data_IF_984053272715
#
_entry.id   IF_984053272715
#
_cell.length_a   1.000
_cell.length_b   1.000
_cell.length_c   1.000
_cell.angle_alpha   90.00
_cell.angle_beta   90.00
_cell.angle_gamma   90.00
#
_symmetry.space_group_name_H-M   'P 1'
#
loop_
_entity.id
_entity.type
_entity.pdbx_description
1 polymer ?
#
# COMPACT_ATOMS: atom_id res chain seq x y z
N UNK A 1 -17.79 -4.02 -11.39
CA UNK A 1 -17.27 -3.05 -10.74
C UNK A 1 -15.69 -3.04 -11.02
N UNK A 2 -14.80 -1.84 -11.07
CA UNK A 2 -13.38 -2.06 -11.64
C UNK A 2 -12.52 -1.90 -9.85
N UNK A 3 -11.37 -2.22 -10.10
CA UNK A 3 -10.73 -2.84 -8.27
C UNK A 3 -10.79 -1.09 -7.74
N UNK A 4 -10.72 -0.53 -8.59
CA UNK A 4 -10.72 0.95 -8.32
C UNK A 4 -11.67 1.28 -7.28
N UNK A 5 -12.87 0.74 -7.85
CA UNK A 5 -14.42 1.22 -7.34
C UNK A 5 -14.97 0.19 -6.62
N UNK A 6 -14.06 -0.73 -6.36
CA UNK A 6 -14.10 -1.77 -4.95
C UNK A 6 -13.79 -1.62 -4.27
N UNK A 7 -12.35 -0.77 -3.49
CA UNK A 7 -11.60 -0.24 -2.98
C UNK A 7 -12.05 0.79 -2.21
N UNK A 8 -12.75 2.01 -3.36
CA UNK A 8 -13.73 3.19 -2.81
C UNK A 8 -14.72 2.91 -1.72
N UNK A 9 -15.56 1.76 -2.76
CA UNK A 9 -17.00 1.55 -1.98
C UNK A 9 -16.48 0.46 -0.32
N UNK A 10 -15.44 -0.29 -0.25
CA UNK A 10 -15.04 -0.72 0.67
C UNK A 10 -14.08 0.29 1.88
N UNK A 11 -13.95 1.21 1.53
CA UNK A 11 -13.73 2.96 2.66
C UNK A 11 -14.77 3.05 3.18
N UNK A 12 -15.93 3.73 1.75
CA UNK A 12 -17.06 4.01 2.31
C UNK A 12 -17.45 3.03 3.60
N UNK A 13 -17.93 1.45 2.69
CA UNK A 13 -18.56 0.68 3.99
C UNK A 13 -17.63 1.27 5.47
N UNK A 14 -16.40 0.74 5.24
CA UNK A 14 -15.28 1.05 6.76
C UNK A 14 -15.61 2.56 7.37
N UNK A 15 -16.16 3.37 6.55
CA UNK A 15 -16.25 4.72 7.49
C UNK A 15 -17.74 4.82 8.08
N UNK A 16 -18.78 4.16 7.22
CA UNK A 16 -20.24 4.00 7.85
C UNK A 16 -19.75 2.57 9.07
N UNK A 17 -19.44 1.89 9.17
CA UNK A 17 -19.39 1.35 10.23
C UNK A 17 -18.49 1.83 11.15
N UNK A 18 -17.58 2.96 11.08
CA UNK A 18 -17.05 3.84 12.08
C UNK A 18 -17.83 4.85 12.85
N UNK A 19 -18.82 4.94 12.07
CA UNK A 19 -19.26 6.61 12.78
C UNK A 19 -20.74 5.94 12.96
N UNK A 20 -21.14 4.58 12.66
CA UNK A 20 -22.29 3.86 13.26
C UNK A 20 -22.46 3.00 14.41
N UNK A 21 -22.77 3.27 15.03
CA UNK A 21 -23.00 1.67 16.05
C UNK A 21 -23.58 0.22 15.62
N UNK A 22 -24.03 0.38 14.39
CA UNK A 22 -24.49 -0.93 13.68
C UNK A 22 -23.05 -1.66 12.82
N UNK A 23 -23.03 -2.87 13.02
CA UNK A 23 -22.21 -3.49 12.09
C UNK A 23 -22.16 -3.34 10.86
N UNK A 24 -21.12 -3.42 10.06
CA UNK A 24 -21.44 -3.79 8.68
C UNK A 24 -21.61 -4.73 8.15
N UNK A 25 -22.81 -5.40 8.02
CA UNK A 25 -23.40 -6.54 7.82
C UNK A 25 -23.10 -7.39 9.34
N UNK A 26 -22.07 -8.58 9.58
CA UNK A 26 -21.82 -9.23 10.64
C UNK A 26 -20.32 -9.03 11.46
N UNK A 27 -19.75 -7.65 10.86
CA UNK A 27 -18.57 -7.13 10.96
C UNK A 27 -18.61 -6.61 12.32
N UNK A 28 -17.69 -7.41 13.11
CA UNK A 28 -17.45 -6.27 14.78
C UNK A 28 -16.20 -5.82 14.80
N UNK A 29 -15.99 -4.34 15.09
CA UNK A 29 -15.14 -4.01 15.66
C UNK A 29 -14.33 -5.19 17.60
N UNK A 30 -13.69 -5.62 17.30
CA UNK A 30 -12.96 -5.77 18.62
C UNK A 30 -12.72 -4.94 19.68
N UNK A 31 -12.98 -4.87 21.19
CA UNK A 31 -12.36 -4.11 21.62
C UNK A 31 -11.29 -4.84 22.87
N UNK A 32 -10.09 -3.90 23.14
CA UNK A 32 -9.69 -4.08 24.26
C UNK A 32 -10.17 -4.13 25.79
N UNK A 33 -9.65 -5.03 26.49
CA UNK A 33 -10.09 -4.58 28.09
C UNK A 33 -10.32 -3.63 29.01
N UNK A 34 -10.07 -2.79 28.33
CA UNK A 34 -10.29 -0.85 28.55
C UNK A 34 -11.71 -0.77 28.01
N UNK A 35 -12.43 -1.60 26.99
CA UNK A 35 -13.49 -1.41 26.12
C UNK A 35 -13.01 -0.18 25.09
N UNK A 36 -11.66 0.36 25.04
CA UNK A 36 -11.35 0.59 23.92
C UNK A 36 -11.52 0.06 22.12
N UNK A 37 -11.90 0.71 21.96
CA UNK A 37 -12.18 -0.66 19.87
C UNK A 37 -10.71 -0.81 19.45
N UNK A 38 -10.46 -1.95 19.17
CA UNK A 38 -9.02 -2.70 18.59
C UNK A 38 -9.62 -1.97 17.22
N UNK A 39 -8.69 -1.17 16.29
CA UNK A 39 -8.71 -1.13 14.83
C UNK A 39 -7.27 -1.92 14.47
N UNK A 40 -7.80 -2.91 13.27
CA UNK A 40 -6.14 -3.38 12.57
C UNK A 40 -6.71 -3.63 10.70
N UNK A 41 -6.18 -3.38 10.44
CA UNK A 41 -6.32 -3.70 8.74
C UNK A 41 -6.80 -4.98 8.35
N UNK A 42 -7.37 -5.76 9.50
CA UNK A 42 -8.52 -7.21 8.98
C UNK A 42 -10.12 -6.53 8.85
N UNK A 43 -10.47 -5.70 9.17
CA UNK A 43 -11.73 -5.21 9.09
C UNK A 43 -11.90 -4.80 7.99
N UNK A 44 -11.06 -3.99 7.23
CA UNK A 44 -11.20 -3.39 6.14
C UNK A 44 -10.72 -4.43 5.06
N UNK A 45 -9.98 -5.36 5.16
CA UNK A 45 -9.64 -6.77 4.43
C UNK A 45 -10.87 -7.45 4.12
N UNK A 46 -11.63 -7.82 5.07
CA UNK A 46 -13.05 -8.40 5.47
C UNK A 46 -13.80 -7.41 4.64
N UNK A 47 -14.05 -6.24 5.22
CA UNK A 47 -15.22 -6.01 4.10
C UNK A 47 -14.94 -5.61 2.50
N UNK A 48 -13.36 -5.67 1.85
CA UNK A 48 -12.92 -5.83 0.69
C UNK A 48 -13.60 -7.03 0.18
N UNK A 49 -13.10 -8.11 0.60
CA UNK A 49 -13.39 -9.28 0.11
C UNK A 49 -14.59 -9.56 0.23
N UNK A 50 -15.61 -9.12 0.89
CA UNK A 50 -17.41 -9.35 0.69
C UNK A 50 -17.78 -8.33 -0.73
N UNK A 51 -17.09 -7.23 -0.42
CA UNK A 51 -17.38 -6.68 -1.73
C UNK A 51 -17.20 -7.49 -2.73
N UNK A 52 -15.98 -7.82 -2.82
CA UNK A 52 -15.44 -8.48 -4.07
C UNK A 52 -16.27 -9.79 -4.28
N UNK A 53 -16.74 -10.58 -3.83
CA UNK A 53 -17.69 -11.26 -3.68
C UNK A 53 -18.82 -11.18 -3.79
N UNK A 54 -19.60 -10.11 -3.71
CA UNK A 54 -21.07 -9.44 -3.88
C UNK A 54 -20.71 -8.93 -5.11
N UNK A 55 -20.06 -8.73 -6.15
CA UNK A 55 -19.79 -7.97 -7.29
C UNK A 55 -19.34 -8.74 -8.52
N UNK A 56 -18.74 -10.08 -7.84
CA UNK A 56 -18.54 -11.30 -8.59
C UNK A 56 -18.13 -10.93 -10.38
N UNK A 57 -16.84 -10.20 -10.08
CA UNK A 57 -16.32 -9.75 -11.38
C UNK A 57 -14.61 -10.24 -11.28
N UNK A 58 -14.16 -10.63 -10.19
CA UNK A 58 -13.08 -10.90 -9.89
C UNK A 58 -12.81 -12.36 -8.94
N UNK A 59 -12.42 -13.12 -9.67
CA UNK A 59 -11.72 -14.61 -8.43
C UNK A 59 -10.55 -13.84 -7.63
N UNK A 60 -10.45 -13.75 -6.14
CA UNK A 60 -9.20 -13.28 -5.51
C UNK A 60 -8.57 -14.54 -4.73
N UNK A 61 -7.41 -14.37 -4.56
CA UNK A 61 -6.62 -15.28 -3.41
C UNK A 61 -5.75 -14.38 -1.77
N UNK A 62 -6.12 -14.71 -1.09
CA UNK A 62 -5.09 -14.14 0.23
C UNK A 62 -4.12 -14.73 0.42
N UNK A 63 -3.35 -14.31 1.11
CA UNK A 63 -1.81 -14.45 1.63
C UNK A 63 -1.29 -15.13 0.26
N UNK A 64 -1.10 -14.85 -0.87
CA UNK A 64 -0.44 -15.09 -2.17
C UNK A 64 0.95 -14.83 -2.10
N UNK A 65 1.46 -15.68 -2.68
CA UNK A 65 2.98 -15.60 -2.28
C UNK A 65 3.67 -14.76 -3.58
N UNK A 66 5.06 -13.80 -3.62
CA UNK A 66 5.38 -13.39 -4.29
C UNK A 66 5.97 -13.91 -5.36
N UNK A 67 6.46 -13.52 -6.57
CA UNK A 67 7.65 -13.84 -7.76
C UNK A 67 8.64 -14.24 -7.26
N UNK A 68 9.01 -12.62 -6.88
CA UNK A 68 10.07 -12.79 -6.15
C UNK A 68 10.54 -13.27 -4.80
N UNK A 69 11.96 -13.20 -4.19
CA UNK A 69 12.69 -13.11 -2.77
C UNK A 69 12.91 -11.63 -2.61
N UNK A 70 12.93 -11.80 -1.27
CA UNK A 70 13.18 -10.13 -0.16
C UNK A 70 14.36 -10.81 0.43
N UNK A 71 15.36 -9.67 1.07
CA UNK A 71 15.70 -9.42 2.55
C UNK A 71 14.66 -8.11 3.12
N UNK A 72 14.51 -8.92 4.07
CA UNK A 72 14.04 -7.83 4.81
C UNK A 72 14.81 -7.56 6.15
N UNK A 73 16.11 -6.76 6.24
CA UNK A 73 16.66 -6.64 7.67
C UNK A 73 16.77 -5.17 7.93
N UNK A 74 15.95 -5.20 9.63
CA UNK A 74 15.71 -4.40 10.32
C UNK A 74 17.18 -3.04 9.95
N UNK A 75 18.17 -3.25 9.71
CA UNK A 75 19.44 -2.15 9.35
C UNK A 75 19.87 -1.85 8.00
N UNK A 76 18.96 -2.50 6.87
CA UNK A 76 19.74 -2.72 5.58
C UNK A 76 18.76 -2.24 4.90
N UNK A 77 18.75 -1.44 3.79
CA UNK A 77 17.54 -1.51 2.83
C UNK A 77 16.49 -2.66 2.07
N UNK A 78 16.28 -2.69 2.25
CA UNK A 78 15.41 -4.05 1.43
C UNK A 78 15.59 -4.02 0.17
N UNK A 79 16.09 -5.67 -0.18
CA UNK A 79 16.58 -5.95 -1.40
C UNK A 79 15.85 -7.36 -1.98
N UNK A 80 15.63 -7.40 -3.20
CA UNK A 80 14.64 -8.17 -4.31
C UNK A 80 15.58 -8.99 -5.14
N UNK A 81 15.53 -10.47 -5.31
CA UNK A 81 16.23 -11.31 -6.45
C UNK A 81 14.78 -11.82 -6.76
N UNK A 82 15.52 -12.31 -8.16
CA UNK A 82 14.32 -13.60 -9.15
C UNK A 82 14.85 -15.09 -7.92
N UNK A 83 13.86 -15.94 -8.31
CA UNK A 83 14.49 -17.01 -6.85
C UNK A 83 15.43 -18.21 -7.46
N UNK A 84 16.25 -18.21 -7.41
CA UNK A 84 17.12 -19.26 -8.31
C UNK A 84 16.97 -20.67 -7.49
N UNK A 85 17.21 -21.66 -8.40
CA UNK A 85 16.53 -23.19 -8.45
C UNK A 85 17.49 -24.05 -7.68
N UNK A 86 18.68 -23.42 -7.61
CA UNK A 86 20.46 -23.79 -7.62
C UNK A 86 20.82 -23.60 -6.03
N UNK A 87 19.96 -22.79 -5.56
CA UNK A 87 20.82 -22.09 -4.08
C UNK A 87 19.87 -22.66 -2.86
N UNK A 88 20.10 -24.28 -2.29
CA UNK A 88 19.56 -24.63 -0.92
C UNK A 88 20.58 -24.25 0.06
N UNK A 89 21.24 -23.38 -0.70
CA UNK A 89 22.64 -22.85 0.93
C UNK A 89 22.37 -21.10 0.52
N UNK A 90 21.22 -20.57 0.83
CA UNK A 90 21.10 -19.11 0.62
C UNK A 90 21.02 -18.87 1.98
N UNK A 91 22.55 -18.70 2.20
CA UNK A 91 23.29 -17.70 3.62
C UNK A 91 22.78 -16.31 3.77
N UNK A 92 22.31 -15.66 2.79
CA UNK A 92 21.77 -14.52 2.19
C UNK A 92 20.47 -14.34 3.26
N UNK A 93 19.71 -14.80 3.80
CA UNK A 93 18.47 -14.52 4.13
C UNK A 93 17.08 -14.15 3.39
N UNK A 94 17.07 -14.44 1.96
CA UNK A 94 16.16 -13.99 1.43
C UNK A 94 14.79 -14.93 1.64
N UNK A 95 13.97 -14.25 1.49
CA UNK A 95 12.54 -15.45 1.78
C UNK A 95 11.17 -14.34 1.22
N UNK A 96 10.61 -15.45 0.44
CA UNK A 96 9.22 -15.28 -0.16
C UNK A 96 8.43 -14.48 0.82
N UNK A 97 7.86 -13.37 0.24
CA UNK A 97 6.51 -12.56 0.97
C UNK A 97 5.43 -12.97 0.27
N UNK A 98 4.27 -12.63 0.73
CA UNK A 98 2.93 -12.83 0.54
C UNK A 98 2.69 -11.04 0.34
N UNK A 99 1.07 -11.13 -0.61
CA UNK A 99 0.23 -10.23 -0.79
C UNK A 99 -0.99 -10.38 0.04
N UNK A 100 -1.22 -9.76 0.95
CA UNK A 100 -2.51 -9.22 1.47
C UNK A 100 -3.92 -10.28 1.00
N UNK A 101 -3.99 -9.25 -0.76
CA UNK A 101 -4.93 -9.92 -1.89
C UNK A 101 -4.80 -10.05 -2.78
N UNK A 102 -4.89 -10.75 -3.81
CA UNK A 102 -4.46 -10.86 -5.19
C UNK A 102 -5.81 -10.92 -6.31
N UNK A 103 -6.28 -10.40 -6.70
CA UNK A 103 -7.64 -10.34 -8.09
C UNK A 103 -7.27 -10.90 -8.83
N UNK A 104 -7.97 -11.63 -10.04
CA UNK A 104 -7.75 -12.52 -10.72
C UNK A 104 -8.94 -12.07 -11.86
N UNK A 105 -9.11 -11.93 -13.07
CA UNK A 105 -10.24 -12.15 -14.18
C UNK A 105 -11.07 -12.87 -13.95
N UNK A 106 -12.22 -12.60 -14.30
CA UNK A 106 -13.17 -13.70 -14.42
C UNK A 106 -13.28 -15.18 -15.25
N UNK A 107 -12.20 -15.20 -16.31
CA UNK A 107 -11.96 -16.19 -17.10
C UNK A 107 -10.62 -16.64 -16.84
N UNK A 108 -9.96 -16.79 -15.33
CA UNK A 108 -9.24 -17.52 -14.51
C UNK A 108 -8.63 -18.72 -14.50
N UNK A 109 -7.43 -18.81 -15.64
CA UNK A 109 -6.84 -20.48 -15.26
C UNK A 109 -6.04 -20.44 -14.53
N UNK A 110 -5.86 -21.75 -13.70
CA UNK A 110 -4.90 -21.91 -12.52
C UNK A 110 -3.36 -21.61 -13.00
N UNK A 111 -3.35 -21.14 -14.59
CA UNK A 111 -1.80 -20.86 -14.57
C UNK A 111 -1.78 -19.59 -14.91
N UNK A 112 -2.83 -18.77 -14.83
CA UNK A 112 -2.54 -17.15 -15.06
C UNK A 112 -2.41 -16.66 -13.61
N UNK A 113 -1.22 -15.21 -14.44
CA UNK A 113 -1.01 -14.36 -12.93
C UNK A 113 -1.98 -13.61 -12.52
N UNK A 114 -2.32 -12.96 -11.31
CA UNK A 114 -2.98 -12.31 -10.99
C UNK A 114 -3.23 -10.93 -11.32
N UNK A 115 -3.91 -10.64 -11.48
CA UNK A 115 -4.14 -8.78 -12.44
C UNK A 115 -3.76 -7.72 -11.51
N UNK A 116 -4.33 -7.86 -10.71
CA UNK A 116 -3.99 -6.96 -9.46
C UNK A 116 -3.51 -7.51 -7.52
N UNK A 117 -2.38 -7.07 -7.55
CA UNK A 117 -2.21 -7.27 -5.91
C UNK A 117 -2.59 -5.91 -5.03
N UNK A 118 -2.88 -6.23 -3.96
CA UNK A 118 -3.01 -5.05 -2.74
C UNK A 118 -2.80 -5.27 -1.65
N UNK A 119 -2.16 -4.36 -0.96
CA UNK A 119 -1.31 -4.28 0.56
C UNK A 119 -2.35 -3.78 1.08
N UNK A 120 -2.73 -4.28 2.58
CA UNK A 120 -3.90 -3.24 3.42
C UNK A 120 -2.91 -2.74 4.55
N UNK A 121 -3.12 -1.61 5.04
CA UNK A 121 -2.36 -1.29 6.15
C UNK A 121 -2.89 -0.29 7.46
N UNK A 122 -2.72 -0.67 8.97
CA UNK A 122 -3.21 -0.14 9.46
C UNK A 122 -2.63 0.96 10.03
N UNK A 123 -2.96 2.41 10.90
CA UNK A 123 -2.28 2.89 11.55
C UNK A 123 -0.69 3.64 10.73
N UNK A 124 -0.27 3.94 12.31
CA UNK A 124 1.53 4.53 11.57
C UNK A 124 2.35 3.66 11.96
N UNK A 125 2.81 2.65 10.92
CA UNK A 125 3.65 1.53 11.59
C UNK A 125 5.16 2.09 12.34
N UNK A 126 5.44 1.56 13.73
CA UNK A 126 6.37 1.94 14.25
C UNK A 126 8.03 1.48 13.29
N UNK A 127 7.61 0.26 12.80
CA UNK A 127 8.99 -0.47 12.18
C UNK A 127 9.64 0.38 10.85
N UNK A 128 10.61 1.20 10.97
CA UNK A 128 11.00 2.13 10.07
C UNK A 128 10.86 1.70 8.22
N UNK A 129 10.90 0.46 8.11
CA UNK A 129 10.82 -0.02 7.14
C UNK A 129 9.44 -0.90 6.54
N UNK A 130 8.65 -1.33 7.80
CA UNK A 130 7.36 -1.57 7.43
C UNK A 130 6.06 -1.54 6.04
N UNK A 131 6.50 0.05 5.50
CA UNK A 131 6.20 0.67 4.43
C UNK A 131 6.95 0.19 3.12
N UNK A 132 8.10 0.14 3.03
CA UNK A 132 8.87 0.04 2.09
C UNK A 132 9.22 -1.02 1.55
N UNK A 133 8.73 -2.13 2.87
CA UNK A 133 8.56 -3.52 2.19
C UNK A 133 7.18 -4.08 1.15
N UNK A 134 6.13 -3.37 1.84
CA UNK A 134 5.31 -3.35 0.97
C UNK A 134 5.03 -2.69 -0.26
N UNK A 135 5.57 -1.50 -0.09
CA UNK A 135 6.08 -0.78 -1.85
C UNK A 135 6.77 -1.69 -2.39
N UNK A 136 7.89 -1.94 -1.96
CA UNK A 136 9.02 -3.02 -2.95
C UNK A 136 8.11 -4.15 -3.53
N UNK A 137 7.56 -4.83 -2.87
CA UNK A 137 6.47 -6.08 -3.35
C UNK A 137 5.68 -5.10 -4.43
N UNK A 138 4.96 -4.36 -4.34
CA UNK A 138 3.85 -3.87 -5.12
C UNK A 138 4.37 -3.43 -6.55
N UNK A 139 5.88 -2.85 -6.27
CA UNK A 139 6.62 -2.10 -7.74
C UNK A 139 7.39 -3.60 -7.83
N UNK A 140 8.29 -4.37 -7.42
CA UNK A 140 8.76 -5.68 -8.38
C UNK A 140 7.48 -6.53 -8.81
N UNK A 141 6.47 -6.54 -8.30
CA UNK A 141 5.07 -7.27 -9.11
C UNK A 141 4.20 -6.86 -10.47
N UNK A 142 4.70 -5.14 -11.10
CA UNK A 142 3.95 -4.93 -11.38
C UNK A 142 4.26 -4.93 -13.11
N UNK A 143 3.23 -5.86 -13.48
CA UNK A 143 3.26 -5.63 -15.42
C UNK A 143 2.76 -5.06 -16.10
N UNK A 144 4.38 -4.68 -16.79
CA UNK A 144 3.94 -3.15 -17.40
C UNK A 144 3.23 -3.43 -18.69
N UNK A 145 3.51 -4.83 -19.53
CA UNK A 145 2.43 -5.09 -20.57
C UNK A 145 1.29 -4.98 -20.55
N UNK A 146 0.39 -5.01 -19.25
CA UNK A 146 -0.60 -5.68 -19.16
C UNK A 146 -1.65 -4.37 -18.48
N UNK A 147 -1.04 -3.35 -18.68
CA UNK A 147 -1.58 -2.48 -17.79
C UNK A 147 -2.33 -2.35 -16.25
N UNK A 148 -1.55 -3.48 -15.84
CA UNK A 148 -2.10 -3.96 -14.50
C UNK A 148 -1.83 -3.05 -13.22
N UNK A 149 -2.19 -2.69 -12.72
CA UNK A 149 -2.40 -1.35 -11.29
C UNK A 149 -2.20 -2.54 -9.80
N UNK A 150 -1.21 -2.41 -8.97
CA UNK A 150 -1.63 -2.94 -7.67
C UNK A 150 -1.79 -1.48 -6.85
N UNK A 151 -2.45 -1.93 -5.74
CA UNK A 151 -2.89 -1.15 -4.48
C UNK A 151 -2.12 -1.01 -3.10
N UNK A 152 -1.94 0.20 -2.65
CA UNK A 152 -1.71 0.30 -1.41
C UNK A 152 -2.76 0.88 -0.79
N UNK A 153 -3.38 0.15 0.72
CA UNK A 153 -4.95 0.88 0.78
C UNK A 153 -4.57 0.90 2.85
N UNK A 154 -4.44 2.14 2.51
CA UNK A 154 -3.98 2.48 4.28
C UNK A 154 -4.74 3.50 4.82
N UNK A 155 -5.34 2.49 5.94
CA UNK A 155 -6.60 3.89 7.29
C UNK A 155 -6.23 3.73 8.55
N UNK A 156 -6.35 5.12 9.05
CA UNK A 156 -5.51 5.70 9.89
C UNK A 156 -6.96 6.05 10.95
N UNK A 157 -7.06 5.59 12.00
CA UNK A 157 -8.15 6.12 13.04
C UNK A 157 -7.40 7.25 14.32
N UNK A 158 -7.73 8.51 14.21
CA UNK A 158 -7.30 9.62 15.19
C UNK A 158 -7.77 10.48 15.73
N UNK A 159 -7.71 10.96 16.80
CA UNK A 159 -8.91 11.62 17.73
C UNK A 159 -8.95 12.80 16.97
N UNK A 160 -8.55 13.67 16.62
CA UNK A 160 -8.77 14.79 15.95
C UNK A 160 -8.03 15.10 14.50
N UNK A 161 -8.64 16.30 13.19
CA UNK A 161 -8.29 16.48 12.51
C UNK A 161 -7.11 17.93 12.33
N UNK A 162 -6.90 18.41 13.47
CA UNK A 162 -5.50 19.10 14.16
C UNK A 162 -4.23 18.09 14.14
N UNK A 163 -4.89 16.74 15.62
CA UNK A 163 -3.79 15.77 15.60
C UNK A 163 -3.05 15.53 14.16
N UNK A 164 -3.81 14.82 13.08
CA UNK A 164 -3.65 14.62 12.05
C UNK A 164 -3.43 15.44 11.20
N UNK A 165 -3.20 16.68 11.14
CA UNK A 165 -2.49 17.92 10.25
C UNK A 165 -1.05 18.05 10.79
N UNK A 166 -1.20 18.29 12.57
CA UNK A 166 0.26 18.75 13.02
C UNK A 166 1.49 17.74 13.62
N UNK A 167 0.95 16.05 13.91
CA UNK A 167 1.66 15.35 14.05
C UNK A 167 2.07 14.06 13.06
N UNK A 168 0.21 13.50 13.27
CA UNK A 168 0.31 11.97 12.62
C UNK A 168 0.98 12.16 11.16
N UNK A 169 0.14 12.91 10.15
CA UNK A 169 0.22 12.93 8.72
C UNK A 169 1.82 13.23 8.29
N UNK A 170 2.25 14.40 9.30
CA UNK A 170 4.06 14.75 8.83
C UNK A 170 5.19 13.63 9.11
N UNK A 171 4.57 12.45 10.13
CA UNK A 171 5.08 11.19 10.33
C UNK A 171 5.19 10.43 9.73
N UNK A 172 3.74 10.33 8.96
CA UNK A 172 3.80 9.16 7.98
C UNK A 172 4.31 9.34 6.59
N UNK A 173 3.90 10.50 6.54
CA UNK A 173 4.23 11.21 5.00
C UNK A 173 6.02 10.97 4.55
N UNK A 174 6.74 11.44 5.75
CA UNK A 174 8.32 11.24 6.10
C UNK A 174 8.33 9.77 5.85
N UNK A 175 7.56 8.74 6.25
CA UNK A 175 8.04 7.32 6.16
C UNK A 175 7.78 6.72 4.95
N UNK A 176 6.51 7.84 3.89
CA UNK A 176 6.31 7.10 2.19
C UNK A 176 7.47 7.58 1.40
N UNK A 177 8.04 9.08 1.93
CA UNK A 177 8.99 9.53 1.03
C UNK A 177 9.96 8.95 1.13
N UNK A 178 10.82 8.27 2.51
CA UNK A 178 11.87 7.77 2.84
C UNK A 178 11.80 6.55 1.78
N UNK A 179 10.58 5.41 1.98
CA UNK A 179 10.36 4.33 1.46
C UNK A 179 10.91 4.37 -0.19
N UNK A 180 10.35 5.56 -0.61
CA UNK A 180 10.77 5.46 -2.01
C UNK A 180 12.16 5.65 -2.24
N UNK A 181 12.45 6.20 -1.67
CA UNK A 181 14.07 6.76 -1.53
C UNK A 181 15.08 6.11 -1.36
N UNK A 182 14.53 4.74 -0.65
CA UNK A 182 15.25 3.54 0.17
C UNK A 182 15.03 2.76 -0.80
N UNK A 183 13.56 2.45 -1.78
CA UNK A 183 13.46 1.67 -2.88
C UNK A 183 14.45 2.19 -3.86
N UNK A 184 14.56 3.06 -4.41
CA UNK A 184 15.24 3.47 -4.99
C UNK A 184 17.16 3.06 -5.24
N UNK A 185 17.26 3.42 -3.90
CA UNK A 185 18.76 2.84 -3.18
C UNK A 185 19.30 1.45 -3.37
N UNK A 186 18.17 0.63 -2.97
CA UNK A 186 17.76 -0.70 -3.11
C UNK A 186 18.41 -1.15 -4.60
N UNK A 187 17.45 -0.97 -5.09
CA UNK A 187 17.59 -0.97 -6.87
C UNK A 187 19.13 -0.38 -7.42
N UNK A 188 19.55 0.50 -7.00
CA UNK A 188 21.08 0.85 -7.91
C UNK A 188 22.26 -0.06 -7.04
N UNK A 189 21.92 -0.43 -5.73
CA UNK A 189 22.97 -1.36 -5.21
C UNK A 189 23.10 -2.63 -5.51
N UNK A 190 22.18 -3.31 -5.71
CA UNK A 190 22.24 -4.70 -6.20
C UNK A 190 22.61 -5.29 -8.16
N UNK A 191 22.87 -3.49 -9.08
CA UNK A 191 23.12 -3.83 -9.96
C UNK A 191 24.92 -4.34 -9.68
N UNK A 192 25.48 -4.45 -8.97
CA UNK A 192 26.74 -4.98 -8.68
C UNK A 192 27.02 -6.52 -8.56
N UNK A 193 25.97 -7.24 -8.30
CA UNK A 193 26.37 -8.96 -7.84
C UNK A 193 25.70 -9.46 -9.16
N UNK A 194 26.03 -10.77 -9.81
CA UNK A 194 25.97 -11.11 -10.67
C UNK A 194 24.40 -11.62 -11.01
N UNK A 195 23.87 -12.26 -10.69
CA UNK A 195 22.73 -12.82 -10.48
C UNK A 195 21.58 -12.30 -10.30
N UNK A 196 21.69 -10.71 -9.32
CA UNK A 196 20.37 -9.99 -9.33
C UNK A 196 20.39 -8.76 -10.61
N UNK A 197 21.06 -8.99 -11.19
CA UNK A 197 21.59 -7.71 -11.88
C UNK A 197 20.42 -7.06 -12.74
N UNK A 198 19.68 -8.44 -13.36
CA UNK A 198 18.50 -8.06 -14.59
C UNK A 198 17.20 -7.66 -14.30
N UNK A 199 16.86 -7.89 -12.89
CA UNK A 199 15.46 -7.29 -12.19
C UNK A 199 15.89 -6.14 -11.96
N UNK A 200 17.12 -5.86 -11.26
CA UNK A 200 17.25 -4.51 -10.52
C UNK A 200 17.51 -3.34 -11.74
N UNK A 201 18.11 -3.71 -12.57
CA UNK A 201 18.23 -2.84 -13.90
C UNK A 201 17.13 -3.07 -14.51
N UNK A 202 16.38 -3.58 -14.76
CA UNK A 202 15.29 -3.74 -15.28
C UNK A 202 13.64 -2.53 -14.34
N UNK A 203 13.95 -2.51 -13.00
CA UNK A 203 13.28 -1.97 -12.47
C UNK A 203 13.89 -0.32 -12.45
N UNK A 204 15.01 0.07 -12.00
CA UNK A 204 15.97 1.14 -12.11
C UNK A 204 15.53 1.84 -13.45
N UNK A 205 15.99 0.94 -14.38
CA UNK A 205 15.91 2.15 -15.38
C UNK A 205 14.11 2.27 -15.91
N UNK A 206 12.81 1.42 -15.30
CA UNK A 206 12.03 2.00 -15.92
C UNK A 206 11.32 2.58 -14.04
N UNK A 207 11.71 3.17 -13.50
CA UNK A 207 11.13 2.88 -11.44
C UNK A 207 10.22 4.01 -11.86
N UNK A 208 9.85 5.05 -12.89
CA UNK A 208 8.70 6.25 -13.03
C UNK A 208 7.75 5.09 -13.31
N UNK A 209 7.80 4.39 -14.55
CA UNK A 209 6.26 3.63 -14.72
C UNK A 209 6.35 2.79 -13.89
N UNK A 210 6.89 1.98 -13.33
CA UNK A 210 6.33 0.97 -12.44
C UNK A 210 5.57 2.07 -11.10
N UNK A 211 6.13 3.18 -10.71
CA UNK A 211 5.42 3.66 -10.00
C UNK A 211 4.06 4.44 -10.24
N UNK A 212 3.89 4.53 -11.54
CA UNK A 212 2.49 4.78 -11.79
C UNK A 212 1.90 4.54 -11.51
N UNK A 213 2.16 2.89 -11.52
CA UNK A 213 1.01 1.43 -11.77
C UNK A 213 0.61 1.46 -9.95
N UNK A 214 1.13 1.89 -8.85
CA UNK A 214 0.75 1.75 -7.78
C UNK A 214 0.35 2.91 -7.23
N UNK A 215 -1.09 2.22 -7.09
CA UNK A 215 -2.54 3.98 -6.48
C UNK A 215 -2.42 3.34 -5.05
N UNK A 216 -1.80 4.81 -4.25
CA UNK A 216 -2.32 4.81 -2.65
C UNK A 216 -3.67 5.60 -2.43
N UNK A 217 -4.23 4.73 -1.65
CA UNK A 217 -5.29 5.09 -1.07
C UNK A 217 -4.92 5.16 0.30
N UNK A 218 -5.32 6.61 0.81
CA UNK A 218 -4.94 6.71 2.32
C UNK A 218 -6.40 7.14 2.85
N UNK A 219 -7.07 6.52 3.95
CA UNK A 219 -7.58 7.36 4.65
C UNK A 219 -7.64 7.37 6.01
N UNK A 220 -8.24 8.56 6.79
CA UNK A 220 -7.87 9.15 7.66
C UNK A 220 -9.48 9.52 8.37
N UNK A 221 -9.85 8.45 9.56
CA UNK A 221 -10.94 8.91 10.39
C UNK A 221 -10.43 9.58 11.57
N UNK A 222 -11.65 10.65 11.66
CA UNK A 222 -11.64 11.23 13.35
C UNK A 222 -12.49 11.04 13.68
N UNK A 223 -12.25 10.46 15.23
CA UNK A 223 -12.43 9.95 15.93
C UNK A 223 -13.89 10.63 16.53
N UNK A 224 -13.44 11.91 16.83
CA UNK A 224 -13.83 13.18 17.37
C UNK A 224 -15.30 13.79 16.55
N UNK A 225 -15.25 13.93 15.48
CA UNK A 225 -16.50 14.20 14.71
C UNK A 225 -16.60 13.70 13.77
N UNK A 226 -16.47 12.06 14.12
CA UNK A 226 -16.99 11.19 13.24
C UNK A 226 -16.82 11.10 11.92
N UNK A 227 -15.98 12.29 11.20
CA UNK A 227 -15.98 12.64 9.59
C UNK A 227 -13.96 11.64 8.66
N UNK A 228 -14.10 11.93 7.62
CA UNK A 228 -12.95 11.34 7.49
C UNK A 228 -12.61 11.88 6.22
N UNK A 229 -11.21 11.75 5.65
CA UNK A 229 -10.71 12.09 4.27
C UNK A 229 -9.74 11.50 3.60
N UNK A 230 -10.35 10.63 2.56
CA UNK A 230 -9.94 10.02 1.59
C UNK A 230 -8.81 10.55 0.70
N UNK A 231 -7.55 10.34 0.45
CA UNK A 231 -6.24 11.06 -0.49
C UNK A 231 -6.17 9.74 -1.52
N UNK A 232 -6.22 10.09 -2.76
CA UNK A 232 -5.81 8.91 -3.46
C UNK A 232 -4.35 9.42 -4.73
N UNK A 233 -3.39 8.93 -4.38
CA UNK A 233 -2.60 9.21 -5.58
C UNK A 233 -1.53 8.13 -5.93
N UNK A 234 -0.73 8.38 -6.50
CA UNK A 234 0.37 7.21 -6.96
C UNK A 234 1.82 7.63 -6.35
N UNK A 235 2.41 6.23 -6.24
CA UNK A 235 4.00 6.80 -6.09
C UNK A 235 4.72 7.05 -6.77
N UNK A 236 4.27 8.07 -7.78
CA UNK A 236 5.23 8.59 -9.43
C UNK A 236 4.84 9.34 -8.63
N UNK A 237 3.69 9.92 -8.37
CA UNK A 237 2.99 11.65 -7.44
C UNK A 237 3.88 12.50 -6.90
N UNK A 238 4.49 10.74 -5.66
CA UNK A 238 5.00 10.97 -4.51
C UNK A 238 6.80 11.45 -5.13
N UNK A 239 7.14 10.73 -5.88
CA UNK A 239 8.40 10.78 -6.08
C UNK A 239 8.73 12.31 -6.57
N UNK A 240 7.18 12.94 -7.90
CA UNK A 240 7.76 14.33 -8.53
C UNK A 240 7.79 15.11 -7.59
N UNK A 241 6.79 14.76 -5.95
CA UNK A 241 7.41 15.41 -5.42
C UNK A 241 8.42 15.75 -4.40
N UNK A 242 9.08 14.45 -4.20
CA UNK A 242 10.60 13.93 -3.55
C UNK A 242 11.78 15.21 -4.09
N UNK A 243 11.16 14.99 -5.49
CA UNK A 243 12.26 15.49 -6.66
C UNK A 243 12.23 17.30 -6.89
N UNK A 244 11.03 17.61 -6.83
CA UNK A 244 10.70 18.83 -6.47
C UNK A 244 11.19 19.54 -5.46
N UNK A 245 10.87 19.30 -4.30
CA UNK A 245 11.65 19.53 -3.07
C UNK A 245 13.17 19.61 -3.01
N UNK A 246 13.88 18.19 -3.50
CA UNK A 246 14.91 18.45 -3.65
C UNK A 246 16.04 19.61 -4.40
N UNK A 247 15.45 19.89 -5.47
CA UNK A 247 15.34 21.10 -6.22
C UNK A 247 15.18 22.60 -5.58
N UNK A 248 14.46 22.66 -4.94
CA UNK A 248 13.64 23.65 -4.34
C UNK A 248 14.00 24.06 -2.72
N UNK A 249 15.57 23.90 -2.33
CA UNK A 249 15.45 23.70 -0.51
C UNK A 249 15.13 24.87 0.08
N UNK A 250 14.45 25.96 -0.90
CA UNK A 250 13.96 27.25 -0.24
C UNK A 250 12.33 26.81 0.01
N UNK A 251 11.98 26.06 -0.43
CA UNK A 251 10.79 25.57 -0.14
C UNK A 251 9.91 25.57 0.85
N UNK A 252 9.06 26.56 1.73
CA UNK A 252 8.47 26.76 2.75
C UNK A 252 6.90 25.99 2.58
N UNK A 253 6.76 25.31 1.51
CA UNK A 253 5.42 24.81 1.31
C UNK A 253 4.61 23.58 2.20
N UNK A 254 3.89 23.53 3.04
CA UNK A 254 4.07 22.24 3.80
C UNK A 254 3.23 21.05 3.37
N UNK A 255 3.98 19.72 3.75
CA UNK A 255 4.06 18.48 2.75
C UNK A 255 1.82 18.49 2.61
N UNK A 256 1.41 18.46 3.88
CA UNK A 256 0.08 18.44 3.68
C UNK A 256 -0.71 19.04 2.97
N UNK A 257 0.22 20.50 2.15
CA UNK A 257 -0.95 21.04 1.34
C UNK A 257 -0.90 20.33 -0.41
N UNK A 258 0.20 19.79 -0.26
CA UNK A 258 0.17 18.64 -1.53
C UNK A 258 -0.30 17.53 -1.40
N UNK A 259 -0.98 16.94 -0.59
CA UNK A 259 -1.83 16.17 0.38
C UNK A 259 -3.77 16.81 0.03
N UNK A 260 -3.31 17.85 -0.04
CA UNK A 260 -5.05 18.86 -0.08
C UNK A 260 -5.22 18.42 -1.36
N UNK A 261 -4.71 18.82 -2.39
CA UNK A 261 -4.58 18.56 -3.93
C UNK A 261 -5.04 16.99 -4.18
N UNK A 262 -4.52 16.40 -3.14
CA UNK A 262 -4.95 14.63 -4.06
C UNK A 262 -6.46 14.12 -3.20
N UNK A 263 -7.05 14.97 -2.19
CA UNK A 263 -8.43 14.68 -1.44
C UNK A 263 -9.47 13.95 -2.99
N UNK A 264 -9.66 12.96 -2.52
CA UNK A 264 -10.90 12.62 -3.10
C UNK A 264 -12.20 12.36 -2.11
N UNK A 265 -12.85 13.33 -2.64
CA UNK A 265 -14.13 13.58 -2.14
C UNK A 265 -14.71 11.84 -2.30
N UNK A 266 -15.45 11.35 -0.81
CA UNK A 266 -16.08 10.14 -0.62
C UNK A 266 -17.43 10.83 -0.08
N UNK A 267 -17.52 12.10 0.08
CA UNK A 267 -18.58 13.13 0.41
C UNK A 267 -19.71 13.20 -0.80
N UNK A 268 -20.15 12.11 -1.01
CA UNK A 268 -21.78 11.81 -1.78
C UNK A 268 -22.42 10.60 -2.07
N UNK A 269 -23.47 10.90 -1.09
CA UNK A 269 -24.65 9.53 -1.03
C UNK A 269 -24.47 9.17 0.83
N UNK A 270 -24.88 9.95 1.73
CA UNK A 270 -26.08 9.37 2.63
C UNK A 270 -27.44 9.67 2.03
#
# INVERSE_FOLDING_TARGET
MSVEELIEKSLKDLVFALTTDEACGKLIFPCYRDSNIRYSEQELKQIFLKNVEEDKTYFYSVETPTKYVYRFTNSETPNVKVPDDTDDNDEDNYKSARFDVSLYNKDYNVTDNASHHIEFKYGNPDQKNAICKDFLKLVSEVDLTNEKRNFFVHYLCVKTEKGWQSQTFPSLFKKYCNSIVDIEKSLKSSTNQDNTKSLSEKLSKNLMNYLQNITVYLLCFFETSKSSLTYRFSLNDLKNYINKKMDDKNSSEKDWLWLNEKIFNTENSI
#
